data_IF_283693482285
#
_entry.id   IF_283693482285
#
_cell.length_a   1.000
_cell.length_b   1.000
_cell.length_c   1.000
_cell.angle_alpha   90.00
_cell.angle_beta   90.00
_cell.angle_gamma   90.00
#
_symmetry.space_group_name_H-M   'P 1'
#
loop_
_entity.id
_entity.type
_entity.pdbx_description
1 polymer ?
#
# COMPACT_ATOMS: atom_id res chain seq x y z
N UNK A 1 -4.12 -24.46 -13.66
CA UNK A 1 -4.07 -22.65 -13.99
C UNK A 1 -2.96 -22.35 -13.34
N UNK A 2 -2.53 -21.15 -14.08
CA UNK A 2 -0.99 -20.73 -13.44
C UNK A 2 -1.66 -19.47 -13.08
N UNK A 3 -0.62 -18.91 -12.05
CA UNK A 3 -1.02 -18.31 -11.05
C UNK A 3 -0.76 -17.16 -11.89
N UNK A 4 -1.92 -16.04 -11.35
CA UNK A 4 -2.20 -14.52 -11.86
C UNK A 4 -0.93 -13.12 -11.20
N UNK A 5 -0.22 -13.83 -9.78
CA UNK A 5 1.15 -13.17 -9.49
C UNK A 5 1.56 -14.02 -7.84
N UNK A 6 2.75 -14.22 -8.23
CA UNK A 6 3.71 -14.95 -7.19
C UNK A 6 4.55 -13.92 -6.40
N UNK A 7 5.32 -14.92 -5.69
CA UNK A 7 6.25 -13.87 -4.47
C UNK A 7 5.23 -12.85 -3.90
N UNK A 8 4.36 -12.89 -2.97
CA UNK A 8 3.15 -12.10 -2.53
C UNK A 8 3.73 -12.25 -0.90
N UNK A 9 3.65 -11.42 0.04
CA UNK A 9 3.32 -11.45 1.05
C UNK A 9 1.81 -10.95 1.97
N UNK A 10 1.24 -10.58 0.89
CA UNK A 10 0.07 -10.20 1.43
C UNK A 10 -1.09 -9.56 0.07
N UNK A 11 -2.06 -10.09 -0.11
CA UNK A 11 -2.89 -9.32 -0.92
C UNK A 11 -4.74 -9.52 -0.72
N UNK A 12 -4.75 -8.55 -1.14
CA UNK A 12 -6.45 -7.93 -0.90
C UNK A 12 -7.14 -7.71 -2.18
N UNK A 13 -8.81 -7.80 -1.95
CA UNK A 13 -9.51 -7.60 -3.25
C UNK A 13 -10.57 -6.10 -2.56
N UNK A 14 -9.97 -5.34 -3.51
CA UNK A 14 -11.46 -4.12 -3.23
C UNK A 14 -11.66 -3.70 -4.06
N UNK A 15 -13.26 -3.65 -4.31
CA UNK A 15 -14.14 -3.43 -5.95
C UNK A 15 -13.63 -4.12 -6.48
N UNK A 16 -13.30 -3.56 -7.88
CA UNK A 16 -12.68 -3.89 -9.08
C UNK A 16 -11.25 -4.40 -9.27
N UNK A 17 -10.18 -3.86 -8.06
CA UNK A 17 -8.90 -4.21 -8.12
C UNK A 17 -8.73 -5.32 -7.16
N UNK A 18 -7.15 -5.66 -7.27
CA UNK A 18 -6.74 -6.31 -6.32
C UNK A 18 -5.45 -6.25 -6.38
N UNK A 19 -5.10 -5.97 -4.67
CA UNK A 19 -3.60 -5.34 -4.57
C UNK A 19 -2.94 -6.48 -3.84
N UNK A 20 -1.72 -6.64 -4.27
CA UNK A 20 -0.74 -7.76 -3.69
C UNK A 20 0.78 -6.67 -3.25
N UNK A 21 1.11 -7.31 -2.41
CA UNK A 21 2.24 -6.92 -1.86
C UNK A 21 3.48 -8.07 -1.85
N UNK A 22 4.55 -7.35 -2.50
CA UNK A 22 5.89 -8.19 -2.76
C UNK A 22 7.14 -7.58 -1.66
N UNK A 23 7.71 -8.58 -1.10
CA UNK A 23 9.13 -8.28 -0.41
C UNK A 23 10.51 -8.39 -1.80
N UNK A 24 11.16 -7.45 -1.47
CA UNK A 24 12.15 -7.54 -2.46
C UNK A 24 13.35 -6.74 -1.82
N UNK A 25 14.11 -7.48 -1.91
CA UNK A 25 16.27 -7.04 -1.62
C UNK A 25 16.26 -6.13 -3.37
N UNK A 26 16.80 -4.82 -2.56
CA UNK A 26 17.03 -4.20 -3.56
C UNK A 26 18.95 -4.87 -4.30
N UNK A 27 19.19 -5.19 -5.45
CA UNK A 27 20.68 -5.54 -5.36
C UNK A 27 21.63 -4.32 -5.53
N UNK A 28 22.87 -4.34 -4.01
CA UNK A 28 23.49 -3.45 -3.72
C UNK A 28 22.87 -2.65 -2.88
N UNK A 29 21.82 -3.11 -2.13
CA UNK A 29 21.20 -2.11 -0.70
C UNK A 29 22.54 -2.71 0.16
N UNK A 30 23.02 -1.62 0.88
CA UNK A 30 23.70 -2.44 2.26
C UNK A 30 22.44 -2.86 3.86
N UNK A 31 21.32 -2.35 3.36
CA UNK A 31 20.75 -2.83 4.15
C UNK A 31 19.96 -4.13 3.85
N UNK A 32 19.95 -4.95 4.78
CA UNK A 32 19.46 -6.31 4.59
C UNK A 32 17.99 -6.55 5.27
N UNK A 33 17.36 -4.77 5.13
CA UNK A 33 15.72 -5.18 5.43
C UNK A 33 15.15 -5.23 4.53
N UNK A 34 14.54 -5.76 3.33
CA UNK A 34 13.71 -6.04 2.37
C UNK A 34 12.36 -5.11 2.33
N UNK A 35 12.31 -4.44 1.08
CA UNK A 35 11.50 -3.47 0.87
C UNK A 35 9.97 -3.71 0.36
N UNK A 36 9.08 -3.25 0.76
CA UNK A 36 8.25 -3.77 0.35
C UNK A 36 7.19 -2.66 -1.06
N UNK A 37 6.59 -3.86 -2.02
CA UNK A 37 6.65 -3.02 -3.38
C UNK A 37 4.83 -3.43 -3.22
N UNK A 38 4.41 -2.52 -3.55
CA UNK A 38 2.39 -2.59 -4.12
C UNK A 38 2.88 -2.60 -5.73
N UNK A 39 1.71 -3.54 -5.75
CA UNK A 39 1.24 -4.08 -7.13
C UNK A 39 -0.56 -4.71 -7.52
N UNK A 40 -0.86 -3.46 -8.09
CA UNK A 40 -2.30 -3.47 -8.52
C UNK A 40 -2.50 -4.19 -9.80
N UNK A 41 -3.67 -4.60 -9.47
CA UNK A 41 -4.56 -5.19 -10.65
C UNK A 41 -5.95 -4.36 -11.31
N UNK A 42 -6.93 -3.93 -12.22
CA UNK A 42 -7.73 -3.26 -12.22
C UNK A 42 -8.34 -4.06 -13.48
N UNK A 43 -9.84 -4.55 -12.86
CA UNK A 43 -10.59 -4.75 -13.74
C UNK A 43 -10.43 -6.22 -14.88
N UNK A 44 -9.60 -7.78 -13.69
CA UNK A 44 -8.86 -8.68 -13.93
C UNK A 44 -7.81 -8.35 -15.22
N UNK A 45 -6.98 -6.87 -15.73
CA UNK A 45 -6.27 -6.94 -15.89
C UNK A 45 -5.10 -7.17 -14.76
N UNK A 46 -3.54 -6.89 -16.12
CA UNK A 46 -2.71 -7.61 -15.41
C UNK A 46 -2.35 -6.65 -14.39
N UNK A 47 -1.23 -7.45 -13.13
CA UNK A 47 -0.76 -6.32 -12.09
C UNK A 47 0.68 -5.99 -12.86
N UNK A 48 0.33 -4.34 -12.40
CA UNK A 48 1.17 -3.40 -12.51
C UNK A 48 2.23 -2.65 -11.40
N UNK A 49 3.23 -2.32 -11.06
CA UNK A 49 4.08 -2.30 -9.69
C UNK A 49 3.30 -0.62 -9.92
N UNK A 50 3.06 -0.39 -8.89
CA UNK A 50 2.79 1.21 -8.35
C UNK A 50 4.19 1.93 -8.16
N UNK A 51 4.21 2.94 -8.27
CA UNK A 51 5.42 3.75 -8.10
C UNK A 51 4.67 5.22 -7.41
N UNK A 52 5.78 5.46 -6.57
CA UNK A 52 5.84 6.63 -5.51
C UNK A 52 6.44 7.67 -5.70
N UNK A 53 6.56 8.93 -5.44
CA UNK A 53 6.63 10.18 -5.30
C UNK A 53 8.27 10.50 -4.70
N UNK A 54 8.74 9.51 -4.01
CA UNK A 54 9.70 9.80 -2.92
C UNK A 54 10.51 8.72 -2.96
N UNK A 55 11.74 8.38 -1.87
CA UNK A 55 12.66 7.43 -1.68
C UNK A 55 12.45 6.70 -0.27
N UNK A 56 11.56 7.05 0.55
CA UNK A 56 11.23 7.17 1.99
C UNK A 56 10.84 5.23 1.51
N UNK A 57 11.31 4.62 2.86
CA UNK A 57 11.20 3.04 2.35
C UNK A 57 9.70 2.92 2.88
N UNK A 58 9.13 2.03 2.29
CA UNK A 58 7.97 1.49 2.11
C UNK A 58 7.82 0.26 3.29
N UNK A 59 7.57 0.25 4.22
CA UNK A 59 6.97 -1.20 5.43
C UNK A 59 5.91 -1.28 5.51
N UNK A 60 4.75 -0.66 5.26
CA UNK A 60 3.55 -1.64 4.95
C UNK A 60 2.59 -0.57 4.45
N UNK A 61 1.34 -1.63 3.23
CA UNK A 61 0.49 -0.58 2.54
C UNK A 61 -1.17 -0.80 3.46
N UNK A 62 -1.67 0.16 3.42
CA UNK A 62 -3.17 0.23 3.91
C UNK A 62 -4.19 0.79 2.88
N UNK A 63 -4.99 0.27 2.28
CA UNK A 63 -5.61 0.92 0.93
C UNK A 63 -7.35 0.97 1.69
N UNK A 64 -7.09 2.18 2.54
CA UNK A 64 -8.59 2.93 3.17
C UNK A 64 -9.78 2.45 2.19
N UNK A 65 -9.05 3.53 1.22
CA UNK A 65 -10.26 3.65 0.22
C UNK A 65 -10.17 3.43 -1.16
N UNK A 66 -11.36 2.96 -1.96
CA UNK A 66 -11.11 2.76 -3.46
C UNK A 66 -12.41 3.63 -3.93
N UNK A 67 -12.26 3.99 -5.32
CA UNK A 67 -14.06 4.60 -5.71
C UNK A 67 -13.66 5.52 -6.98
N UNK A 68 -14.25 5.10 -8.16
CA UNK A 68 -14.49 5.54 -9.59
C UNK A 68 -13.21 5.39 -9.93
N UNK A 69 -12.54 4.43 -9.83
CA UNK A 69 -10.97 4.30 -10.01
C UNK A 69 -9.79 4.79 -9.53
N UNK A 70 -10.27 5.88 -8.43
CA UNK A 70 -9.34 6.10 -7.61
C UNK A 70 -8.73 5.45 -6.93
N UNK A 71 -7.66 5.13 -5.88
CA UNK A 71 -7.15 4.15 -4.97
C UNK A 71 -6.43 5.18 -3.91
N UNK A 72 -6.99 5.31 -2.89
CA UNK A 72 -6.04 6.19 -1.72
C UNK A 72 -5.46 4.98 -0.67
N UNK A 73 -3.81 4.89 -0.57
CA UNK A 73 -3.00 4.14 0.45
C UNK A 73 -2.30 5.14 0.86
N UNK A 74 -2.40 4.71 2.25
CA UNK A 74 -1.63 4.76 3.23
C UNK A 74 -0.16 3.82 3.41
N UNK A 75 0.80 4.41 3.33
CA UNK A 75 2.20 4.11 2.82
C UNK A 75 2.69 4.10 4.51
N UNK A 76 3.19 3.16 5.13
CA UNK A 76 4.18 3.45 6.24
C UNK A 76 5.30 3.58 6.31
N UNK A 77 6.17 4.44 6.42
CA UNK A 77 7.52 4.71 6.52
C UNK A 77 8.68 4.26 6.90
N UNK A 78 7.81 4.35 8.63
CA UNK A 78 8.37 3.72 10.10
C UNK A 78 7.10 3.72 11.22
N UNK A 79 7.41 3.35 12.03
CA UNK A 79 6.57 2.94 13.37
C UNK A 79 5.40 3.97 13.58
N UNK A 80 6.31 5.28 13.24
CA UNK A 80 5.04 6.46 13.61
C UNK A 80 5.08 7.76 12.53
N UNK A 81 5.59 7.49 11.11
CA UNK A 81 5.47 8.28 10.07
C UNK A 81 4.89 7.06 8.94
N UNK A 82 3.54 7.66 8.52
CA UNK A 82 2.75 7.36 7.64
C UNK A 82 2.08 8.24 6.29
N UNK A 83 2.35 8.08 5.34
CA UNK A 83 1.51 9.30 3.90
C UNK A 83 0.29 8.40 3.79
N UNK A 84 -0.73 9.34 3.34
CA UNK A 84 -1.44 9.21 2.43
C UNK A 84 -1.15 9.65 1.17
N UNK A 85 -1.62 8.59 0.33
CA UNK A 85 -1.58 8.56 -1.25
C UNK A 85 -2.89 8.37 -2.45
N UNK A 86 -2.88 8.86 -3.36
CA UNK A 86 -3.83 8.97 -4.69
C UNK A 86 -3.47 8.45 -5.60
N UNK A 87 -4.45 7.64 -6.45
CA UNK A 87 -3.57 7.59 -7.62
C UNK A 87 -5.17 7.15 -8.97
N UNK A 88 -5.27 7.50 -9.87
CA UNK A 88 -6.29 6.63 -11.04
C UNK A 88 -5.92 5.59 -11.57
N UNK A 89 -5.96 4.71 -11.26
CA UNK A 89 -5.52 3.92 -11.75
C UNK A 89 -5.34 2.89 -13.17
N UNK A 90 -4.90 3.11 -14.48
CA UNK A 90 -5.43 2.43 -15.34
C UNK A 90 -5.42 1.29 -16.04
N UNK A 91 -6.54 1.26 -16.86
CA UNK A 91 -6.92 -0.46 -17.10
C UNK A 91 -6.54 -0.71 -18.08
N UNK A 92 -5.42 0.03 -18.57
CA UNK A 92 -4.43 -0.54 -19.58
C UNK A 92 -3.24 -0.65 -19.39
N UNK A 93 -2.52 -1.96 -20.11
CA UNK A 93 -1.32 -2.67 -19.45
C UNK A 93 0.03 -1.99 -19.93
N UNK A 94 -0.01 -0.81 -20.63
CA UNK A 94 0.76 -0.09 -20.95
C UNK A 94 0.73 1.07 -20.24
N UNK A 95 0.21 1.65 -19.12
CA UNK A 95 0.06 2.61 -18.60
C UNK A 95 0.96 2.45 -17.27
N UNK A 96 1.51 3.35 -16.75
CA UNK A 96 1.91 3.18 -14.82
C UNK A 96 0.92 3.42 -14.29
N UNK A 97 0.90 3.00 -13.30
CA UNK A 97 0.14 2.91 -12.02
C UNK A 97 1.20 3.89 -11.07
N UNK A 98 0.84 5.37 -11.17
CA UNK A 98 1.77 6.72 -10.57
C UNK A 98 1.07 7.17 -9.80
N UNK A 99 1.14 6.64 -8.49
CA UNK A 99 0.84 7.90 -7.26
C UNK A 99 1.03 8.81 -7.03
N UNK A 100 0.79 9.99 -6.54
CA UNK A 100 0.78 11.34 -5.68
C UNK A 100 0.65 11.32 -4.82
N UNK A 101 1.57 12.11 -4.29
CA UNK A 101 1.47 12.73 -2.43
C UNK A 101 0.02 13.36 -2.59
N UNK A 102 -1.17 12.97 -1.33
CA UNK A 102 -2.09 13.72 -0.69
C UNK A 102 -2.01 14.07 0.54
N UNK A 103 -0.92 13.31 1.53
CA UNK A 103 -1.67 14.26 2.55
C UNK A 103 0.03 13.82 3.30
N UNK A 104 0.86 14.27 4.17
CA UNK A 104 1.86 13.34 5.01
C UNK A 104 1.14 13.44 6.50
N UNK A 105 2.35 12.71 7.25
CA UNK A 105 1.92 12.18 8.80
C UNK A 105 0.32 12.06 8.84
N UNK A 106 0.00 11.30 8.42
CA UNK A 106 -1.75 11.11 9.13
C UNK A 106 -1.16 9.87 9.96
N UNK A 107 -2.13 9.45 10.93
CA UNK A 107 -2.30 8.54 11.60
C UNK A 107 -3.02 7.22 11.06
N UNK A 108 -1.69 6.38 10.83
CA UNK A 108 -2.09 4.65 10.76
C UNK A 108 -1.21 3.94 11.68
N UNK A 109 -2.62 2.51 12.13
CA UNK A 109 -2.04 2.00 12.67
C UNK A 109 -2.08 0.66 11.70
N UNK A 110 -1.14 -0.37 11.92
CA UNK A 110 -1.01 -1.67 11.42
C UNK A 110 -0.72 -2.61 12.79
N UNK A 111 -1.16 -3.56 12.64
CA UNK A 111 -1.01 -4.30 13.57
C UNK A 111 0.51 -4.83 13.47
N UNK A 112 1.38 -4.84 15.19
CA UNK A 112 2.58 -5.65 15.14
C UNK A 112 3.32 -4.70 14.20
N UNK A 113 3.36 -3.28 13.87
CA UNK A 113 4.29 -2.74 12.94
C UNK A 113 4.28 -1.25 13.11
N UNK A 114 3.20 -0.32 13.14
CA UNK A 114 3.06 1.15 13.41
C UNK A 114 1.98 1.13 14.34
N UNK A 115 2.71 2.04 15.72
CA UNK A 115 2.72 2.65 16.77
C UNK A 115 2.14 1.15 17.66
N UNK A 116 3.01 -0.19 17.68
CA UNK A 116 2.96 -1.03 18.26
C UNK A 116 3.05 -1.29 19.88
N UNK A 117 3.79 0.11 20.47
CA UNK A 117 4.07 0.82 21.24
C UNK A 117 3.40 1.56 22.40
N UNK A 118 2.00 1.68 21.86
CA UNK A 118 1.23 2.45 22.64
C UNK A 118 -0.29 1.54 22.80
N UNK A 119 -0.91 2.40 23.50
CA UNK A 119 -2.41 1.49 24.16
C UNK A 119 -3.15 0.98 22.76
N UNK A 120 -3.09 1.89 22.10
CA UNK A 120 -4.10 1.32 20.38
C UNK A 120 -4.05 -0.29 20.37
N UNK A 121 -2.42 -0.95 20.55
CA UNK A 121 -2.80 -2.46 20.20
C UNK A 121 -3.23 -2.86 20.76
N UNK A 122 -4.02 -2.43 22.26
CA UNK A 122 -4.67 -3.11 23.64
C UNK A 122 -6.29 -3.45 22.94
N UNK A 123 -6.65 -2.31 22.01
CA UNK A 123 -8.03 -1.85 21.77
C UNK A 123 -8.05 -2.54 20.20
N UNK A 124 -7.30 -2.32 19.21
CA UNK A 124 -7.13 -2.75 17.95
C UNK A 124 -6.93 -3.95 17.23
N UNK A 125 -7.28 -4.89 16.77
CA UNK A 125 -6.10 -5.89 16.18
C UNK A 125 -6.81 -5.95 14.89
N UNK A 126 -7.24 -4.68 14.10
CA UNK A 126 -7.19 -4.66 12.82
C UNK A 126 -6.30 -3.31 12.26
N UNK A 127 -6.05 -3.30 11.41
CA UNK A 127 -5.06 -1.78 10.64
C UNK A 127 -6.50 -0.92 9.96
N UNK A 128 -5.87 0.53 10.50
CA UNK A 128 -6.70 1.44 10.05
C UNK A 128 -5.99 2.67 10.30
N UNK A 129 -6.83 4.08 9.23
CA UNK A 129 -6.28 5.03 9.66
C UNK A 129 -7.45 6.17 9.72
N UNK A 130 -6.90 7.03 10.28
CA UNK A 130 -7.99 7.80 10.97
C UNK A 130 -8.05 8.95 9.20
N UNK A 131 -8.91 8.70 8.79
CA UNK A 131 -9.60 8.93 7.27
C UNK A 131 -10.90 8.77 7.62
N UNK A 132 -11.84 9.87 7.31
CA UNK A 132 -13.18 9.79 7.07
C UNK A 132 -13.52 10.47 5.57
N UNK A 133 -14.03 9.34 5.26
CA UNK A 133 -14.69 9.95 4.02
C UNK A 133 -16.11 10.33 4.00
N UNK A 134 -16.18 11.59 3.05
CA UNK A 134 -17.73 12.74 3.65
C UNK A 134 -18.39 12.38 2.27
N UNK A 135 -19.50 11.87 2.51
CA UNK A 135 -20.24 11.23 1.81
C UNK A 135 -21.53 12.32 1.01
#
# INVERSE_FOLDING_TARGET
PEPVISDIVEFEVKEEFLFAVKKVRLLGSKSHEPILQLWISNNGGPFLKAKFPHNLPHQQYYVPYVSQGQVMVCVAHDSVTSHLYVSSVPRSPHHEVRFSLSLKRIFYYQPNSTWNNTWVREVEDEAFADLHPVA
#
